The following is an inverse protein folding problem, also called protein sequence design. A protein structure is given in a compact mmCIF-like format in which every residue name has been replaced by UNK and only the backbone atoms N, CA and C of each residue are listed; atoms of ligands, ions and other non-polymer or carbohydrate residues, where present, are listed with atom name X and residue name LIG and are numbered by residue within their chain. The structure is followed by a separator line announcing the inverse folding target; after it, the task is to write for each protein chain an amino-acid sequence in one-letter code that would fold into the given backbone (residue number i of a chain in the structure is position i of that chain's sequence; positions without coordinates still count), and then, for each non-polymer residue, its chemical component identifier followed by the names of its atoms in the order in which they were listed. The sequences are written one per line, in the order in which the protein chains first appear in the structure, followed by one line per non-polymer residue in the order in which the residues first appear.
data_IF_602183855844
#
_entry.id   IF_602183855844
#
_cell.length_a   1.000
_cell.length_b   1.000
_cell.length_c   1.000
_cell.angle_alpha   90.00
_cell.angle_beta   90.00
_cell.angle_gamma   90.00
#
_symmetry.space_group_name_H-M   'P 1'
#
loop_
_entity.id
_entity.type
_entity.pdbx_description
1 polymer ?
#
# COMPACT_ATOMS: atom_id res chain seq x y z
N UNK A 1 -21.52 -5.00 2.65
CA UNK A 1 -21.11 -4.09 3.15
C UNK A 1 -20.33 -4.60 4.15
N UNK A 2 -19.09 -3.81 4.58
CA UNK A 2 -18.38 -3.74 5.19
C UNK A 2 -18.36 -2.76 6.39
N UNK A 3 -18.99 -2.41 7.17
CA UNK A 3 -19.16 -1.41 8.67
C UNK A 3 -18.23 -1.86 9.10
N UNK A 4 -16.71 -1.19 8.45
CA UNK A 4 -15.18 -1.59 9.03
C UNK A 4 -14.22 -1.27 8.60
N UNK A 5 -12.69 -1.75 10.11
CA UNK A 5 -12.14 -0.99 8.73
C UNK A 5 -11.14 -1.49 8.00
N UNK A 6 -10.76 -0.83 6.87
CA UNK A 6 -10.23 -1.23 5.60
C UNK A 6 -8.51 -1.54 6.16
N UNK A 7 -8.00 -2.69 5.75
CA UNK A 7 -6.46 -3.69 6.41
C UNK A 7 -6.01 -3.33 5.31
N UNK A 8 -4.62 -3.09 5.43
CA UNK A 8 -3.12 -3.02 4.40
C UNK A 8 -2.47 -3.96 5.17
N UNK A 9 -2.06 -4.81 4.75
CA UNK A 9 -0.50 -5.68 5.13
C UNK A 9 0.45 -5.69 4.27
N UNK A 10 1.81 -5.07 4.54
CA UNK A 10 2.89 -4.90 4.06
C UNK A 10 3.70 -5.98 4.32
N UNK A 11 4.53 -6.61 3.41
CA UNK A 11 5.44 -8.00 3.69
C UNK A 11 6.87 -7.85 3.04
N UNK A 12 7.90 -7.77 3.73
CA UNK A 12 9.21 -8.29 3.35
C UNK A 12 9.81 -9.70 3.91
N UNK A 13 10.50 -9.67 3.68
CA UNK A 13 11.21 -11.38 4.50
C UNK A 13 11.68 -11.27 5.86
N UNK A 14 12.44 -10.20 6.66
CA UNK A 14 12.76 -10.22 8.07
C UNK A 14 11.69 -9.30 8.96
N UNK A 15 11.01 -8.06 8.32
CA UNK A 15 10.23 -7.09 8.73
C UNK A 15 10.86 -5.78 10.29
N UNK A 16 11.99 -6.10 9.69
CA UNK A 16 13.13 -5.08 9.97
C UNK A 16 13.36 -3.76 9.25
N UNK A 17 13.33 -3.79 8.11
CA UNK A 17 13.45 -3.20 6.90
C UNK A 17 12.60 -2.31 5.88
N UNK A 18 12.28 -2.56 4.97
CA UNK A 18 11.05 -2.46 3.86
C UNK A 18 9.84 -2.49 4.96
N UNK A 19 9.72 -3.39 4.90
CA UNK A 19 8.34 -3.28 5.26
C UNK A 19 7.64 -2.84 6.71
N UNK A 20 8.53 -2.24 7.15
CA UNK A 20 8.19 -1.57 8.57
C UNK A 20 8.38 -0.21 7.76
N UNK A 21 9.27 0.28 6.97
CA UNK A 21 9.34 1.56 6.59
C UNK A 21 8.26 2.21 5.56
N UNK A 22 7.55 1.32 4.92
CA UNK A 22 6.63 1.34 4.01
C UNK A 22 5.35 1.45 4.70
N UNK A 23 5.27 0.80 5.67
CA UNK A 23 3.88 0.67 6.48
C UNK A 23 4.17 2.23 7.11
N UNK A 24 5.06 2.92 7.66
CA UNK A 24 4.99 4.38 8.19
C UNK A 24 4.90 4.96 7.16
N UNK A 25 5.68 5.17 5.77
CA UNK A 25 5.33 5.96 4.66
C UNK A 25 3.65 6.43 4.70
N UNK A 26 3.28 4.94 4.20
CA UNK A 26 1.74 4.66 3.75
C UNK A 26 0.81 5.29 4.88
N UNK A 27 1.24 5.41 6.10
CA UNK A 27 0.16 5.63 6.90
C UNK A 27 0.06 7.15 7.42
N UNK A 28 1.75 7.63 7.19
CA UNK A 28 1.35 9.54 6.45
C UNK A 28 1.21 9.74 5.56
N UNK A 29 1.15 8.62 3.98
CA UNK A 29 0.36 9.15 2.92
C UNK A 29 -1.38 9.30 3.68
N UNK A 30 -2.01 8.46 4.42
CA UNK A 30 -3.15 8.47 4.32
C UNK A 30 -3.79 9.66 5.43
N UNK A 31 -2.35 10.42 6.28
CA UNK A 31 -2.52 11.65 6.94
C UNK A 31 -2.38 12.97 5.75
N UNK A 32 -2.10 12.58 5.23
CA UNK A 32 -1.77 13.84 3.71
C UNK A 32 -3.05 13.32 3.02
N UNK A 33 -3.99 12.51 2.67
CA UNK A 33 -4.88 12.27 1.98
C UNK A 33 -6.39 12.65 3.14
N UNK A 34 -6.02 12.72 4.34
CA UNK A 34 -7.05 13.09 5.38
C UNK A 34 -7.40 14.44 5.32
N UNK A 35 -6.34 15.36 5.19
CA UNK A 35 -5.87 16.62 5.10
C UNK A 35 -6.58 17.09 4.18
N UNK A 36 -6.05 16.50 2.91
CA UNK A 36 -6.79 16.82 1.44
C UNK A 36 -7.69 16.84 1.21
N UNK A 37 -8.57 16.23 1.70
CA UNK A 37 -10.04 15.75 1.26
C UNK A 37 -10.66 16.27 2.78
N UNK A 38 -10.42 16.26 3.68
CA UNK A 38 -10.73 16.63 5.04
C UNK A 38 -12.11 16.06 5.50
N UNK A 39 -11.23 14.52 5.42
CA UNK A 39 -12.35 13.39 5.90
C UNK A 39 -11.05 12.57 7.08
N UNK A 40 -11.47 12.98 8.34
CA UNK A 40 -10.60 12.11 9.49
C UNK A 40 -10.82 10.91 9.47
N UNK A 41 -11.43 10.10 8.50
CA UNK A 41 -12.24 8.30 8.55
C UNK A 41 -10.37 8.17 7.71
N UNK A 42 -9.58 8.50 7.06
CA UNK A 42 -8.71 8.06 6.04
C UNK A 42 -7.61 7.34 7.13
N UNK A 43 -7.27 8.26 8.64
CA UNK A 43 -7.02 7.99 9.35
C UNK A 43 -7.27 6.67 10.66
N UNK A 44 -8.72 7.24 10.51
CA UNK A 44 -9.71 6.01 11.69
C UNK A 44 -9.81 4.34 11.33
N UNK A 45 -10.16 4.69 10.24
CA UNK A 45 -11.03 3.47 9.27
C UNK A 45 -9.83 3.27 8.29
N UNK A 46 -8.77 3.24 8.26
CA UNK A 46 -7.96 2.54 7.38
C UNK A 46 -6.95 2.12 8.22
N UNK A 47 -6.52 0.69 8.77
CA UNK A 47 -5.52 0.51 9.63
C UNK A 47 -4.18 -0.51 8.89
N UNK A 48 -2.59 0.17 8.76
CA UNK A 48 -1.90 -0.06 7.71
C UNK A 48 -1.05 -1.45 8.71
N UNK A 49 -0.45 -1.97 8.59
CA UNK A 49 0.50 -2.95 9.40
C UNK A 49 1.58 -3.89 8.60
N UNK A 50 2.41 -4.37 9.00
CA UNK A 50 3.77 -5.26 8.46
C UNK A 50 4.12 -6.30 8.55
N UNK A 51 4.33 -7.30 8.40
CA UNK A 51 5.11 -8.66 8.70
C UNK A 51 6.41 -8.98 7.56
N UNK A 52 6.49 -10.10 8.25
CA UNK A 52 8.18 -11.06 7.64
C UNK A 52 7.48 -12.36 7.55
N UNK A 53 7.89 -12.41 6.25
CA UNK A 53 8.03 -14.01 6.00
C UNK A 53 9.19 -15.14 6.58
N UNK A 54 9.80 -14.48 7.00
CA UNK A 54 10.91 -15.17 7.11
C UNK A 54 11.10 -14.06 8.82
N UNK A 55 10.61 -13.81 9.74
CA UNK A 55 10.20 -12.67 10.71
C UNK A 55 11.33 -12.62 11.09
N UNK A 56 12.51 -11.30 11.82
CA UNK A 56 13.06 -11.66 12.86
C UNK A 56 12.31 -10.79 13.90
N UNK A 57 11.58 -11.74 14.80
CA UNK A 57 10.56 -11.84 15.88
C UNK A 57 10.78 -10.74 17.21
N UNK A 58 9.98 -9.68 16.91
CA UNK A 58 10.67 -8.76 18.45
C UNK A 58 11.53 -7.90 18.07
N UNK A 59 12.11 -7.60 16.74
CA UNK A 59 13.22 -6.31 16.68
C UNK A 59 12.64 -5.17 16.09
N UNK A 60 13.50 -4.18 16.50
CA UNK A 60 13.09 -2.44 16.05
C UNK A 60 13.37 -2.36 14.33
N UNK A 61 12.69 -1.56 13.93
CA UNK A 61 13.29 -1.39 12.77
C UNK A 61 14.34 -1.03 12.35
N UNK A 62 15.66 -1.82 11.53
CA UNK A 62 16.71 -1.48 11.29
C UNK A 62 17.51 -0.03 11.52
N UNK A 63 18.04 0.18 12.15
CA UNK A 63 18.63 1.31 12.69
C UNK A 63 18.88 2.65 11.56
N UNK A 64 19.82 1.80 10.41
CA UNK A 64 19.54 2.59 9.19
C UNK A 64 18.69 3.60 8.65
N UNK A 65 17.24 2.21 8.31
CA UNK A 65 16.33 2.55 7.87
C UNK A 65 15.17 3.13 8.66
N UNK A 66 16.14 2.83 10.20
CA UNK A 66 14.57 3.90 10.98
C UNK A 66 15.25 5.29 10.96
N UNK A 67 16.24 5.57 10.48
CA UNK A 67 17.11 7.22 10.30
C UNK A 67 16.94 7.71 9.15
N UNK A 68 16.01 7.24 8.31
CA UNK A 68 15.42 7.59 7.40
C UNK A 68 14.22 8.19 7.21
N UNK A 69 13.49 7.50 8.27
CA UNK A 69 11.76 7.95 8.41
C UNK A 69 11.86 9.55 8.26
N UNK A 70 12.31 10.38 8.72
CA UNK A 70 12.08 11.98 8.31
C UNK A 70 12.51 12.63 7.41
N UNK A 71 13.35 11.67 6.66
CA UNK A 71 13.67 11.53 4.64
C UNK A 71 12.38 11.37 4.09
N UNK A 72 11.40 10.45 4.79
CA UNK A 72 10.12 10.20 3.86
C UNK A 72 8.95 10.76 4.36
N UNK A 73 8.91 12.25 5.40
CA UNK A 73 8.51 13.15 5.57
C UNK A 73 7.51 12.34 7.00
N UNK A 74 7.99 11.58 7.36
CA UNK A 74 6.97 10.74 8.40
C UNK A 74 8.13 11.71 10.07
N UNK A 75 7.87 12.59 9.90
CA UNK A 75 8.53 13.42 11.12
C UNK A 75 8.38 12.61 12.35
N UNK A 76 9.56 12.12 13.46
CA UNK A 76 8.72 11.93 15.21
C UNK A 76 7.76 10.03 14.82
N UNK A 77 8.08 9.41 13.78
CA UNK A 77 7.04 8.43 13.40
C UNK A 77 8.14 7.58 14.21
N UNK A 78 9.54 7.32 14.69
CA UNK A 78 9.89 6.67 15.47
C UNK A 78 9.36 6.38 17.10
N UNK A 79 8.92 7.54 17.47
CA UNK A 79 8.51 8.13 18.43
C UNK A 79 6.84 7.75 19.02
N UNK A 80 5.84 7.70 18.38
CA UNK A 80 4.42 7.33 18.61
C UNK A 80 4.66 5.87 19.03
N UNK A 81 4.86 5.07 17.78
CA UNK A 81 4.47 3.23 18.69
C UNK A 81 5.78 2.66 18.50
N UNK A 82 6.08 2.04 19.14
CA UNK A 82 7.53 1.21 18.50
C UNK A 82 7.34 -0.02 17.81
N UNK A 83 7.89 0.15 16.50
CA UNK A 83 7.75 -1.46 16.09
C UNK A 83 8.56 -2.41 16.41
N UNK A 84 7.83 -3.73 16.67
CA UNK A 84 8.49 -4.67 16.55
C UNK A 84 8.08 -5.90 15.22
N UNK A 85 8.69 -6.24 14.96
CA UNK A 85 8.97 -7.32 13.88
C UNK A 85 7.95 -8.33 14.19
N UNK A 86 6.88 -9.18 13.14
CA UNK A 86 6.18 -10.38 13.46
C UNK A 86 6.50 -10.89 12.13
N UNK A 87 6.19 -12.38 12.65
CA UNK A 87 5.89 -13.18 11.24
C UNK A 87 4.72 -13.11 10.62
N UNK A 88 4.59 -13.28 9.49
CA UNK A 88 3.77 -13.43 8.70
C UNK A 88 2.90 -14.93 8.57
N UNK A 89 1.69 -14.53 8.99
CA UNK A 89 0.81 -15.84 9.68
C UNK A 89 -0.70 -15.63 8.49
N UNK A 90 -1.27 -16.62 8.46
CA UNK A 90 -2.00 -16.96 7.59
C UNK A 90 -3.99 -16.22 7.79
N UNK A 91 -3.73 -15.85 9.50
CA UNK A 91 -4.75 -14.98 10.08
C UNK A 91 -4.84 -13.46 9.76
N UNK A 92 -3.64 -13.12 9.33
CA UNK A 92 -2.61 -12.09 8.85
C UNK A 92 -2.92 -11.45 7.41
N UNK A 93 -2.75 -12.31 6.46
CA UNK A 93 -3.61 -12.53 5.24
C UNK A 93 -4.73 -12.82 5.02
N UNK A 94 -5.74 -13.35 6.03
CA UNK A 94 -6.96 -13.51 5.79
C UNK A 94 -7.83 -12.20 6.02
N UNK A 95 -7.39 -11.53 7.00
CA UNK A 95 -7.78 -10.40 7.75
C UNK A 95 -7.82 -8.58 6.45
N UNK A 96 -6.58 -9.04 5.95
CA UNK A 96 -6.08 -7.49 4.96
C UNK A 96 -7.09 -7.87 3.97
N UNK A 97 -7.14 -6.22 3.73
CA UNK A 97 -8.15 -6.02 2.21
C UNK A 97 -7.05 -5.75 0.94
N UNK A 98 -6.02 -5.53 1.52
CA UNK A 98 -4.82 -5.42 0.64
C UNK A 98 -3.27 -5.56 1.08
N UNK A 99 -2.89 -6.69 0.14
CA UNK A 99 -1.78 -7.10 0.71
C UNK A 99 0.23 -6.37 -0.23
N UNK A 100 0.44 -5.89 0.19
CA UNK A 100 2.04 -5.44 -0.41
C UNK A 100 2.90 -6.36 -0.58
N UNK A 101 3.66 -6.46 -1.16
CA UNK A 101 4.79 -7.79 -0.97
C UNK A 101 5.78 -6.34 -1.21
N UNK A 102 6.75 -6.49 -1.00
CA UNK A 102 8.59 -5.86 -1.16
C UNK A 102 8.82 -6.19 -2.19
N UNK A 103 8.92 -7.35 -2.82
CA UNK A 103 9.14 -8.47 -3.88
C UNK A 103 8.51 -9.20 -4.71
N UNK A 104 8.33 -9.58 -5.34
CA UNK A 104 7.62 -10.43 -6.25
C UNK A 104 7.39 -12.02 -4.93
N UNK A 105 8.84 -12.37 -4.66
CA UNK A 105 8.78 -13.34 -3.63
C UNK A 105 7.91 -13.21 -2.64
N UNK A 106 7.73 -12.31 -2.49
CA UNK A 106 6.72 -11.66 -1.06
C UNK A 106 5.47 -12.14 -1.28
N UNK A 107 5.27 -11.43 -2.67
CA UNK A 107 3.62 -11.98 -2.80
C UNK A 107 3.22 -13.23 -3.08
N UNK A 108 4.57 -14.00 -4.22
CA UNK A 108 4.36 -15.45 -4.05
C UNK A 108 4.07 -16.17 -2.89
N UNK A 109 5.15 -16.13 -1.86
CA UNK A 109 5.00 -16.40 -0.15
C UNK A 109 3.41 -15.98 0.29
N UNK A 110 3.07 -14.98 0.00
CA UNK A 110 1.60 -14.66 0.88
C UNK A 110 0.92 -15.29 -0.07
N UNK A 111 0.36 -15.83 -1.03
CA UNK A 111 -0.30 -16.65 -2.40
C UNK A 111 -0.32 -17.89 -1.80
N UNK A 112 0.82 -18.55 -1.46
CA UNK A 112 1.55 -19.76 -1.39
C UNK A 112 0.36 -20.34 0.60
N UNK A 113 0.55 -19.30 0.93
CA UNK A 113 -0.23 -19.45 2.35
C UNK A 113 -1.76 -18.73 2.48
N UNK A 114 -2.71 -18.56 1.52
CA UNK A 114 -3.88 -18.10 1.10
C UNK A 114 -4.00 -17.65 -0.11
N UNK A 115 -4.02 -18.93 -1.39
CA UNK A 115 -4.31 -18.63 -2.82
C UNK A 115 -5.67 -17.82 -2.86
N UNK A 116 -6.88 -17.60 -2.35
CA UNK A 116 -8.33 -16.85 -2.67
C UNK A 116 -8.01 -15.64 -2.34
N UNK A 117 -6.74 -15.12 -1.37
CA UNK A 117 -6.43 -13.57 -1.60
C UNK A 117 -5.33 -12.92 -2.85
N UNK A 118 -4.89 -14.09 -3.63
CA UNK A 118 -4.48 -13.31 -4.96
C UNK A 118 -4.88 -12.20 -5.41
N UNK A 119 -6.13 -11.92 -5.52
CA UNK A 119 -6.98 -10.70 -6.09
C UNK A 119 -6.78 -9.52 -5.55
N UNK A 120 -6.36 -9.45 -4.29
CA UNK A 120 -5.94 -8.02 -3.46
C UNK A 120 -3.91 -8.01 -2.79
N UNK A 121 -3.43 -9.22 -3.77
CA UNK A 121 -1.70 -9.11 -3.28
C UNK A 121 -0.89 -8.92 -4.19
N UNK A 122 -0.40 -8.28 -4.10
CA UNK A 122 0.80 -7.11 -4.86
C UNK A 122 2.04 -6.69 -4.89
N UNK A 123 3.07 -7.30 -5.64
CA UNK A 123 4.07 -6.30 -5.26
C UNK A 123 3.67 -4.66 -4.98
N UNK A 124 4.36 -4.00 -4.57
CA UNK A 124 4.39 -2.81 -4.06
C UNK A 124 4.75 -1.72 -5.51
N UNK A 125 5.68 -1.88 -5.58
CA UNK A 125 5.68 -1.35 -7.50
C UNK A 125 4.98 -1.80 -8.24
N UNK A 126 4.85 -3.51 -8.36
CA UNK A 126 3.65 -3.56 -9.50
C UNK A 126 2.40 -2.65 -9.49
N UNK A 127 1.83 -2.97 -8.44
CA UNK A 127 0.34 -2.08 -7.61
C UNK A 127 0.56 -0.45 -8.05
N UNK A 128 1.77 0.44 -7.54
CA UNK A 128 1.88 1.72 -8.58
C UNK A 128 1.47 1.74 -9.36
N UNK A 129 2.21 0.71 -10.70
CA UNK A 129 2.33 0.82 -11.77
C UNK A 129 0.76 0.39 -12.61
N UNK A 130 0.01 -0.43 -11.82
CA UNK A 130 -1.33 -1.03 -12.20
C UNK A 130 -2.00 0.44 -11.67
N UNK A 131 -1.88 1.00 -10.75
CA UNK A 131 -2.62 1.88 -10.57
C UNK A 131 -2.30 3.36 -11.39
N UNK A 132 -1.14 3.43 -11.88
CA UNK A 132 -1.07 4.89 -12.74
C UNK A 132 -1.40 4.43 -13.84
N UNK A 133 -1.95 3.07 -14.50
CA UNK A 133 -2.17 2.48 -15.70
C UNK A 133 -3.95 2.83 -15.52
N UNK A 134 -4.30 2.19 -14.28
CA UNK A 134 -5.57 2.55 -13.97
C UNK A 134 -6.23 3.66 -14.21
N UNK A 135 -5.40 4.17 -13.92
CA UNK A 135 -5.54 6.08 -13.43
C UNK A 135 -5.71 6.87 -15.10
N UNK A 136 -4.81 6.18 -15.67
CA UNK A 136 -4.47 7.02 -17.29
C UNK A 136 -5.43 6.23 -18.49
N UNK A 137 -5.93 5.25 -17.89
CA UNK A 137 -7.16 4.53 -18.79
C UNK A 137 -8.58 4.65 -18.27
N UNK A 138 -8.72 5.37 -17.71
CA UNK A 138 -10.02 5.50 -16.51
C UNK A 138 -10.80 4.52 -15.80
N UNK A 139 -10.34 3.13 -16.01
CA UNK A 139 -11.04 2.00 -15.09
C UNK A 139 -11.00 2.67 -13.82
N UNK A 140 -9.60 3.14 -13.36
CA UNK A 140 -10.08 3.78 -11.95
C UNK A 140 -11.51 4.61 -11.58
N UNK A 141 -11.77 5.43 -12.42
CA UNK A 141 -12.94 6.44 -12.80
C UNK A 141 -14.20 5.62 -12.22
N UNK A 142 -14.35 4.15 -13.27
CA UNK A 142 -15.51 4.05 -13.58
C UNK A 142 -15.68 2.75 -12.18
N UNK A 143 -14.57 2.33 -11.69
CA UNK A 143 -15.02 1.83 -10.14
C UNK A 143 -15.33 3.01 -9.14
N UNK A 144 -14.74 4.15 -8.86
CA UNK A 144 -14.80 4.85 -7.86
C UNK A 144 -16.13 5.04 -8.18
N UNK A 145 -16.74 5.67 -9.13
CA UNK A 145 -18.26 5.75 -9.32
C UNK A 145 -18.95 4.59 -8.56
N UNK A 146 -18.77 3.57 -9.42
CA UNK A 146 -19.66 2.74 -8.44
C UNK A 146 -19.64 2.31 -7.47
N UNK A 147 -18.76 2.90 -6.80
CA UNK A 147 -18.34 2.52 -5.05
C UNK A 147 -19.43 3.43 -4.36
N UNK A 148 -19.90 4.96 -4.68
CA UNK A 148 -20.67 5.82 -4.86
C UNK A 148 -20.75 5.98 -2.95
N UNK A 149 -19.67 6.13 -2.44
CA UNK A 149 -20.09 5.93 -0.86
C UNK A 149 -19.29 7.10 -0.12
N UNK A 150 -18.20 7.73 -0.99
CA UNK A 150 -16.85 8.31 -0.78
C UNK A 150 -16.17 8.33 0.76
N UNK A 151 -16.47 7.09 1.22
CA UNK A 151 -15.70 6.16 2.84
C UNK A 151 -14.50 5.91 1.95
N UNK A 152 -13.55 6.10 2.89
CA UNK A 152 -12.28 5.55 2.67
C UNK A 152 -11.73 4.22 2.46
N UNK A 153 -12.49 3.48 2.79
CA UNK A 153 -12.64 1.62 2.40
C UNK A 153 -13.36 1.64 1.06
N UNK A 154 -14.32 1.86 0.53
CA UNK A 154 -14.92 1.96 -0.26
C UNK A 154 -14.02 2.73 -1.81
N UNK A 155 -13.45 3.67 -1.58
CA UNK A 155 -12.28 4.26 -2.44
C UNK A 155 -11.01 2.90 -2.44
N UNK A 156 -10.75 2.58 -1.28
CA UNK A 156 -9.52 1.56 -1.58
C UNK A 156 -9.96 0.38 -2.25
N UNK A 157 -11.03 0.05 -2.00
CA UNK A 157 -11.64 -1.05 -2.82
C UNK A 157 -11.89 -0.71 -4.03
N UNK A 158 -12.18 -0.26 -4.25
CA UNK A 158 -12.03 0.35 -5.97
C UNK A 158 -10.82 0.64 -6.31
N UNK A 159 -9.83 1.44 -5.61
CA UNK A 159 -8.57 1.49 -6.38
C UNK A 159 -7.98 -0.13 -6.30
N UNK A 160 -8.09 -1.10 -5.55
CA UNK A 160 -7.57 -2.74 -5.44
C UNK A 160 -8.18 -3.10 -6.74
N UNK A 161 -9.54 -2.44 -7.09
CA UNK A 161 -10.39 -3.60 -8.02
C UNK A 161 -10.13 -3.18 -9.19
N UNK A 162 -9.84 -1.73 -9.44
CA UNK A 162 -9.31 -1.04 -10.59
C UNK A 162 -7.74 -1.30 -10.93
N UNK A 163 -7.00 -1.60 -9.88
CA UNK A 163 -5.25 -2.72 -9.92
C UNK A 163 -5.68 -3.85 -10.71
N UNK A 164 -6.76 -4.80 -10.00
CA UNK A 164 -6.52 -5.82 -10.08
C UNK A 164 -7.10 -6.02 -11.73
N UNK A 165 -7.92 -5.23 -12.05
CA UNK A 165 -7.92 -5.68 -13.84
C UNK A 165 -7.50 -4.90 -14.41
N UNK A 166 -6.55 -3.94 -14.14
CA UNK A 166 -5.50 -3.69 -14.70
C UNK A 166 -4.23 -4.83 -14.73
N UNK A 167 -4.49 -5.88 -13.77
CA UNK A 167 -3.45 -7.08 -14.30
C UNK A 167 -3.44 -7.81 -15.74
N UNK A 168 -2.37 -8.44 -16.37
CA UNK A 168 -2.53 -9.02 -17.53
C UNK A 168 -2.47 -7.98 -19.01
N UNK A 169 -3.20 -6.48 -18.78
CA UNK A 169 -3.21 -5.66 -19.36
C UNK A 169 -1.89 -4.50 -19.76
N UNK A 170 -1.42 -4.43 -18.22
CA UNK A 170 -0.35 -3.78 -18.25
C UNK A 170 1.09 -4.18 -18.72
N UNK A 171 1.71 -4.14 -19.52
CA UNK A 171 2.64 -4.89 -20.17
C UNK A 171 4.05 -4.90 -18.72
N UNK A 172 4.15 -6.13 -18.75
CA UNK A 172 4.71 -6.79 -17.92
C UNK A 172 6.40 -6.10 -17.96
N UNK A 173 6.97 -5.54 -16.96
CA UNK A 173 8.67 -5.13 -16.94
C UNK A 173 9.32 -6.05 -17.85
N UNK A 174 10.48 -5.00 -18.79
CA UNK A 174 11.56 -6.05 -19.61
C UNK A 174 12.67 -6.61 -18.50
N UNK A 175 12.51 -6.55 -16.99
CA UNK A 175 13.28 -6.74 -16.30
C UNK A 175 12.17 -7.54 -15.09
N UNK A 176 11.83 -9.03 -14.85
CA UNK A 176 11.45 -9.45 -13.59
C UNK A 176 11.75 -9.24 -12.67
N UNK A 177 13.03 -8.15 -12.31
CA UNK A 177 13.77 -7.85 -10.84
C UNK A 177 12.72 -6.42 -10.84
N UNK A 178 12.69 -5.67 -11.83
CA UNK A 178 12.04 -4.44 -11.82
C UNK A 178 10.94 -4.07 -10.67
N UNK A 179 10.11 -4.73 -11.13
CA UNK A 179 8.97 -5.05 -9.83
C UNK A 179 9.14 -5.06 -8.15
N UNK A 180 10.66 -5.17 -8.07
CA UNK A 180 11.19 -6.33 -6.71
C UNK A 180 12.05 -4.33 -5.85
N UNK A 181 11.30 -4.09 -4.68
CA UNK A 181 11.91 -3.31 -3.75
C UNK A 181 13.36 -3.39 -3.42
N UNK A 182 14.39 -2.90 -3.69
CA UNK A 182 16.30 -3.52 -3.25
C UNK A 182 15.86 -3.90 -1.87
N UNK A 183 16.40 -4.93 -1.58
CA UNK A 183 17.12 -4.84 -0.15
C UNK A 183 17.69 -4.53 0.51
N UNK A 184 18.25 -3.43 1.40
CA UNK A 184 18.94 -2.98 1.37
C UNK A 184 20.08 -3.83 2.88
N UNK A 185 19.25 -4.71 3.21
CA UNK A 185 19.88 -5.66 4.54
C UNK A 185 21.41 -6.03 4.28
N UNK A 186 22.52 -5.49 5.20
CA UNK A 186 23.79 -5.91 5.71
C UNK A 186 24.69 -5.04 3.83
N UNK A 187 24.00 -4.36 2.95
CA UNK A 187 24.39 -3.53 1.60
C UNK A 187 25.18 -2.00 1.93
N UNK A 188 25.28 -1.68 3.20
CA UNK A 188 25.88 -0.34 3.10
C UNK A 188 24.62 1.13 2.98
N UNK A 189 25.04 2.04 3.60
CA UNK A 189 23.96 2.95 3.01
C UNK A 189 23.22 3.58 1.99
N UNK A 190 23.94 3.54 1.19
CA UNK A 190 23.71 3.61 -0.44
C UNK A 190 23.02 2.85 -0.79
N UNK A 191 22.48 1.64 -0.28
CA UNK A 191 21.52 0.86 -0.56
C UNK A 191 20.41 0.67 -0.01
N UNK A 192 20.60 1.20 1.61
CA UNK A 192 19.46 2.02 2.49
C UNK A 192 18.55 3.08 1.81
N UNK A 193 19.10 4.25 1.29
CA UNK A 193 18.82 5.16 0.88
C UNK A 193 18.39 5.02 -0.30
N UNK A 194 19.08 4.10 -1.19
CA UNK A 194 18.53 3.65 -2.69
C UNK A 194 16.88 2.69 -2.17
N UNK A 195 16.82 2.27 -1.27
CA UNK A 195 15.60 1.12 -0.91
C UNK A 195 14.41 2.21 -0.23
N UNK A 196 14.63 2.89 0.77
CA UNK A 196 14.22 4.27 0.65
C UNK A 196 13.78 5.12 -0.74
N UNK A 197 14.26 5.63 -1.06
CA UNK A 197 14.34 6.56 -1.99
C UNK A 197 13.04 5.71 -3.22
N UNK A 198 12.93 4.42 -3.46
CA UNK A 198 12.29 3.75 -3.98
C UNK A 198 10.77 4.23 -3.27
N UNK A 199 10.78 3.55 -2.59
CA UNK A 199 9.78 3.24 -1.32
C UNK A 199 8.89 4.28 -1.30
N UNK A 200 9.40 5.84 -1.22
CA UNK A 200 9.04 6.95 -1.23
C UNK A 200 8.35 7.33 -2.25
N UNK A 201 9.16 7.41 -3.44
CA UNK A 201 8.32 7.35 -4.89
C UNK A 201 7.16 6.50 -5.03
N UNK A 202 7.05 5.03 -5.28
CA UNK A 202 6.12 4.15 -4.73
C UNK A 202 4.44 4.56 -4.02
N UNK A 203 4.89 4.92 -2.68
CA UNK A 203 3.67 5.72 -2.09
C UNK A 203 3.37 6.97 -2.44
N UNK A 204 4.29 7.88 -3.12
CA UNK A 204 3.55 9.24 -3.16
C UNK A 204 2.47 8.71 -4.93
N UNK A 205 2.79 7.51 -5.48
CA UNK A 205 2.77 7.21 -6.55
C UNK A 205 0.99 6.75 -6.11
N UNK A 206 0.89 5.94 -5.33
CA UNK A 206 -0.57 5.42 -4.78
C UNK A 206 -1.16 6.46 -3.87
N UNK A 207 -0.75 7.45 -3.47
CA UNK A 207 -1.42 8.36 -2.80
C UNK A 207 -1.92 9.47 -4.17
N UNK A 208 -1.55 9.83 -4.87
CA UNK A 208 -2.23 9.84 -6.23
C UNK A 208 -3.12 9.51 -7.01
N UNK A 209 -3.36 8.37 -6.82
CA UNK A 209 -3.57 7.19 -7.21
C UNK A 209 -5.05 7.46 -6.55
N UNK A 210 -4.97 6.98 -4.86
CA UNK A 210 -6.02 7.21 -4.37
C UNK A 210 -6.69 8.55 -4.24
N UNK A 211 -6.07 9.61 -4.57
CA UNK A 211 -6.55 11.14 -4.69
C UNK A 211 -7.50 11.26 -5.54
N UNK A 212 -7.34 10.46 -7.14
CA UNK A 212 -7.50 10.79 -7.69
C UNK A 212 -9.06 9.60 -8.18
N UNK A 213 -9.15 8.77 -7.56
CA UNK A 213 -10.13 7.53 -6.60
C UNK A 213 -10.93 8.26 -6.36
N UNK A 214 -11.11 9.37 -5.31
CA UNK A 214 -11.80 10.14 -4.54
C UNK A 214 -12.70 11.07 -5.50
N UNK A 215 -11.51 11.88 -5.73
CA UNK A 215 -11.96 12.90 -6.94
C UNK A 215 -13.07 12.37 -8.03
N UNK A 216 -12.47 11.08 -8.45
CA UNK A 216 -13.75 10.11 -9.54
C UNK A 216 -15.04 9.79 -8.80
N UNK A 217 -15.19 9.12 -7.38
CA UNK A 217 -15.97 8.90 -6.93
C UNK A 217 -17.27 10.02 -6.75
N UNK A 218 -16.93 10.92 -5.96
CA UNK A 218 -17.20 12.54 -5.51
C UNK A 218 -18.36 12.97 -7.13
N UNK A 219 -17.18 12.52 -8.31
CA UNK A 219 -18.28 13.28 -9.19
C UNK A 219 -19.56 12.24 -9.87
N UNK A 220 -19.13 11.26 -9.70
CA UNK A 220 -20.54 10.21 -9.43
C UNK A 220 -21.61 10.12 -8.66
N UNK A 221 -21.54 10.42 -7.25
CA UNK A 221 -22.36 10.69 -6.45
C UNK A 221 -23.16 12.04 -6.95
N UNK A 222 -22.20 13.13 -7.25
CA UNK A 222 -23.15 14.64 -7.80
C UNK A 222 -24.01 13.93 -8.68
N UNK A 223 -23.52 13.21 -10.08
CA UNK A 223 -24.63 13.03 -11.22
C UNK A 223 -25.61 11.93 -10.79
N UNK A 224 -25.51 11.09 -9.64
CA UNK A 224 -26.70 10.20 -9.04
C UNK A 224 -27.53 11.25 -8.52
N UNK A 225 -27.68 12.21 -8.10
CA UNK A 225 -28.27 13.11 -7.02
C UNK A 225 -29.08 14.09 -7.73
N UNK A 226 -28.82 14.33 -9.62
CA UNK A 226 -29.66 15.56 -9.90
C UNK A 226 -31.40 15.13 -10.10
N UNK A 227 -32.19 15.40 -9.76
CA UNK A 227 -33.97 15.29 -10.18
C UNK A 227 -34.08 15.57 -11.77
N UNK A 228 -34.63 14.67 -12.41
CA UNK A 228 -35.47 14.11 -13.56
C UNK A 228 -36.73 15.12 -13.47
#
# INVERSE_FOLDING_TARGET
MSEGTFRVLVVCTGNICRSPYAERLLRSALARIAAATGDARWTTDVLVTSAGTLAMVGRPIEPPMAALLDRGGVAGAVLVDPHAARQLERDLVADADLVLGLAREHRREVVMVLPSASRRVFALNEFARLLDDAVASGVLAGTAREAASGAPAAVLEAVVDAAAMRRGFALPPDDPGADDVLDPYHRGDGAYAASAAHMIDLVQRIERGVLAGVAAGSAGASAAGAPR
#
